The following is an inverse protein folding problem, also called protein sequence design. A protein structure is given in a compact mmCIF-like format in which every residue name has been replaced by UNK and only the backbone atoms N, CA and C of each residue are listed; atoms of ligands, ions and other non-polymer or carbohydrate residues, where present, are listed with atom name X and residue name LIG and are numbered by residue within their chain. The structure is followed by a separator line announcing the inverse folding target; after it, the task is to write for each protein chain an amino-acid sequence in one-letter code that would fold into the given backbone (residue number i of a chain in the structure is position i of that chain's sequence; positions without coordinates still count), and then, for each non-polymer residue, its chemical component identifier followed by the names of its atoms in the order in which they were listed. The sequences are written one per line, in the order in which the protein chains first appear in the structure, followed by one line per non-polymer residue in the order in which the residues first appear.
data_IF_334851981818
#
_entry.id   IF_334851981818
#
_cell.length_a   1.000
_cell.length_b   1.000
_cell.length_c   1.000
_cell.angle_alpha   90.00
_cell.angle_beta   90.00
_cell.angle_gamma   90.00
#
_symmetry.space_group_name_H-M   'P 1'
#
loop_
_entity.id
_entity.type
_entity.pdbx_description
1 polymer ?
#
# COMPACT_ATOMS: atom_id res chain seq x y z
N UNK A 1 1.76 -19.01 -61.08
CA UNK A 1 0.53 -19.23 -60.17
C UNK A 1 0.81 -18.67 -58.99
N UNK A 2 -0.34 -18.01 -58.79
CA UNK A 2 -0.10 -16.83 -57.54
C UNK A 2 0.04 -17.17 -56.26
N UNK A 3 0.49 -16.59 -55.00
CA UNK A 3 0.07 -17.11 -54.07
C UNK A 3 -0.67 -15.73 -53.67
N UNK A 4 -2.21 -16.35 -52.82
CA UNK A 4 -2.85 -15.62 -52.33
C UNK A 4 -2.49 -15.08 -51.09
N UNK A 5 -2.54 -13.60 -50.64
CA UNK A 5 -2.25 -12.37 -49.52
C UNK A 5 -3.30 -12.49 -48.81
N UNK A 6 -2.83 -13.17 -47.57
CA UNK A 6 -4.45 -13.56 -46.87
C UNK A 6 -4.16 -12.11 -45.98
N UNK A 7 -5.06 -11.59 -46.22
CA UNK A 7 -5.16 -10.02 -45.19
C UNK A 7 -5.67 -10.68 -43.96
N UNK A 8 -4.74 -10.56 -42.98
CA UNK A 8 -5.29 -10.93 -41.55
C UNK A 8 -5.83 -9.26 -41.58
N UNK A 9 -7.03 -9.09 -40.94
CA UNK A 9 -7.55 -8.04 -40.74
C UNK A 9 -7.23 -7.69 -39.24
N UNK A 10 -6.47 -7.34 -38.67
CA UNK A 10 -6.20 -7.22 -37.31
C UNK A 10 -7.19 -6.20 -36.30
N UNK A 11 -8.38 -6.57 -36.69
CA UNK A 11 -9.43 -5.56 -36.08
C UNK A 11 -9.72 -6.05 -34.39
N UNK A 12 -8.30 -6.25 -33.78
CA UNK A 12 -8.58 -6.26 -32.41
C UNK A 12 -9.24 -5.27 -31.91
N UNK A 13 -10.45 -4.99 -31.35
CA UNK A 13 -11.00 -3.77 -30.65
C UNK A 13 -9.69 -3.61 -29.32
N UNK A 14 -9.73 -2.18 -29.21
CA UNK A 14 -8.56 -1.67 -28.45
C UNK A 14 -9.11 -2.27 -26.98
N UNK A 15 -8.60 -2.78 -26.18
CA UNK A 15 -8.95 -3.02 -25.25
C UNK A 15 -9.46 -2.27 -24.26
N UNK A 16 -10.36 -1.91 -24.08
CA UNK A 16 -11.41 -0.91 -23.27
C UNK A 16 -11.19 -0.99 -21.65
N UNK A 17 -10.57 -1.98 -21.19
CA UNK A 17 -10.93 -2.34 -19.68
C UNK A 17 -9.49 -2.06 -18.82
N UNK A 18 -8.50 -0.89 -19.95
CA UNK A 18 -7.23 -0.63 -19.25
C UNK A 18 -7.36 1.10 -17.89
N UNK A 19 -8.79 0.49 -17.28
CA UNK A 19 -9.29 1.27 -16.30
C UNK A 19 -9.28 0.42 -15.11
N UNK A 20 -8.05 0.21 -14.97
CA UNK A 20 -7.40 -0.12 -13.45
C UNK A 20 -7.54 0.92 -12.76
N UNK A 21 -8.81 1.37 -12.27
CA UNK A 21 -8.67 2.15 -11.00
C UNK A 21 -7.49 2.01 -10.38
N UNK A 22 -6.27 2.39 -10.17
CA UNK A 22 -5.53 2.49 -9.27
C UNK A 22 -5.42 3.05 -8.31
N UNK A 23 -6.37 2.42 -7.05
CA UNK A 23 -6.93 3.22 -5.90
C UNK A 23 -5.19 3.29 -5.57
N UNK A 24 -5.09 4.87 -5.03
CA UNK A 24 -3.97 5.15 -4.16
C UNK A 24 -3.28 4.25 -3.51
N UNK A 25 -2.05 3.78 -3.36
CA UNK A 25 -1.73 2.68 -2.49
C UNK A 25 -1.58 3.23 -1.37
N UNK A 26 -2.25 1.82 -0.34
CA UNK A 26 -2.65 2.14 0.63
C UNK A 26 -1.39 1.63 1.55
N UNK A 27 -1.25 2.60 2.78
CA UNK A 27 -0.56 2.53 3.77
C UNK A 27 -0.27 1.43 4.96
N UNK A 28 0.22 0.65 5.21
CA UNK A 28 -0.08 -0.63 6.13
C UNK A 28 0.50 0.22 7.96
N UNK A 29 -0.20 0.03 8.22
CA UNK A 29 -0.02 0.06 9.61
C UNK A 29 0.86 -1.01 10.10
N UNK A 30 2.18 -0.54 10.70
CA UNK A 30 3.25 -1.61 11.56
C UNK A 30 3.18 -0.89 12.80
N UNK A 31 3.37 -1.87 14.10
CA UNK A 31 3.77 -1.72 15.02
C UNK A 31 5.23 -2.43 15.33
N UNK A 32 6.23 -1.45 16.00
CA UNK A 32 7.73 -2.13 16.23
C UNK A 32 7.43 -2.22 17.49
N UNK A 33 7.24 -3.83 17.57
CA UNK A 33 6.73 -4.67 18.59
C UNK A 33 8.29 -3.89 20.27
N UNK A 34 9.12 -4.15 19.61
CA UNK A 34 10.43 -3.69 20.70
C UNK A 34 10.50 -2.81 20.92
N UNK A 35 9.99 -1.80 20.44
CA UNK A 35 9.88 0.26 20.73
C UNK A 35 8.90 0.35 20.98
N UNK A 36 7.47 -0.03 20.50
CA UNK A 36 6.58 0.52 20.58
C UNK A 36 6.12 1.65 19.16
N UNK A 37 6.81 1.49 19.10
CA UNK A 37 6.95 2.57 17.73
C UNK A 37 6.28 2.11 16.18
N UNK A 38 5.10 2.75 16.25
CA UNK A 38 4.16 2.79 15.45
C UNK A 38 4.72 3.11 13.77
N UNK A 39 4.52 2.82 12.80
CA UNK A 39 5.28 3.41 11.63
C UNK A 39 4.24 3.13 9.92
N UNK A 40 4.44 3.93 9.15
CA UNK A 40 3.39 3.80 8.11
C UNK A 40 4.23 2.79 6.94
N UNK A 41 3.97 1.87 6.49
CA UNK A 41 4.59 1.36 5.17
C UNK A 41 3.54 1.31 3.40
N UNK A 42 4.62 1.67 2.47
CA UNK A 42 3.64 2.03 1.44
C UNK A 42 4.69 1.82 0.08
N UNK A 43 4.12 0.93 -0.88
CA UNK A 43 4.82 0.26 -1.70
C UNK A 43 6.39 -0.37 -1.36
N UNK A 44 6.14 -1.16 -0.40
CA UNK A 44 7.82 -1.85 0.13
C UNK A 44 8.43 -0.76 0.84
N UNK A 45 8.16 1.04 1.57
CA UNK A 45 8.95 1.56 2.15
C UNK A 45 8.80 2.15 3.19
N UNK A 46 9.38 2.60 4.36
CA UNK A 46 8.47 3.23 5.45
C UNK A 46 8.48 4.84 4.02
N UNK A 47 7.01 5.39 5.05
CA UNK A 47 6.43 6.36 4.42
C UNK A 47 6.67 7.75 5.72
N UNK A 48 7.21 8.73 5.18
CA UNK A 48 6.98 9.89 6.13
C UNK A 48 5.83 10.74 5.74
N UNK A 49 5.67 11.28 6.97
CA UNK A 49 4.33 11.71 6.85
C UNK A 49 4.18 13.20 8.05
N UNK A 50 4.55 14.43 7.54
CA UNK A 50 4.84 15.56 8.26
C UNK A 50 6.12 15.74 8.41
N UNK A 51 6.88 15.27 7.84
CA UNK A 51 8.61 15.29 8.77
C UNK A 51 8.92 14.20 9.57
N UNK A 52 7.73 13.17 9.48
CA UNK A 52 7.86 12.17 10.57
C UNK A 52 7.69 10.68 10.36
N UNK A 53 8.66 9.42 10.33
CA UNK A 53 8.75 8.11 9.80
C UNK A 53 7.95 7.55 11.15
N UNK A 54 7.85 7.62 12.54
CA UNK A 54 7.13 7.08 13.56
C UNK A 54 6.69 7.53 14.66
N UNK A 55 5.71 7.38 15.18
CA UNK A 55 4.44 7.92 16.36
C UNK A 55 4.60 6.82 17.41
N UNK A 56 4.39 7.42 18.86
CA UNK A 56 4.09 6.62 19.72
C UNK A 56 3.33 5.86 20.35
N UNK A 57 2.15 5.96 19.50
CA UNK A 57 0.73 5.30 19.52
C UNK A 57 0.06 5.02 18.20
N UNK A 58 -0.82 4.33 17.95
CA UNK A 58 -1.64 4.63 16.88
C UNK A 58 -2.53 5.46 16.46
N UNK A 59 -3.07 6.02 17.57
CA UNK A 59 -4.13 6.96 16.84
C UNK A 59 -3.17 8.58 16.64
N UNK A 60 -2.47 8.69 17.17
CA UNK A 60 -1.60 9.98 16.57
C UNK A 60 -1.25 9.57 14.76
N UNK A 61 -0.84 8.25 14.78
CA UNK A 61 -0.05 7.71 13.67
C UNK A 61 -1.46 8.33 12.10
N UNK A 62 -2.70 7.56 12.80
CA UNK A 62 -3.67 7.48 11.92
C UNK A 62 -3.94 9.02 11.78
N UNK A 63 -4.14 9.89 12.78
CA UNK A 63 -4.72 11.79 12.64
C UNK A 63 -3.47 12.21 11.50
N UNK A 64 -2.26 11.58 12.16
CA UNK A 64 -1.15 11.96 10.72
C UNK A 64 -1.26 11.96 9.24
N UNK A 65 -1.95 10.48 9.42
CA UNK A 65 -2.30 9.67 7.73
C UNK A 65 -3.15 10.43 7.22
N UNK A 66 -4.28 10.88 8.09
CA UNK A 66 -5.13 11.36 7.81
C UNK A 66 -5.37 12.60 7.48
N UNK A 67 -4.28 13.68 8.14
CA UNK A 67 -4.08 14.99 7.99
C UNK A 67 -3.70 14.81 6.55
N UNK A 68 -2.77 14.07 6.20
CA UNK A 68 -1.83 14.17 4.77
C UNK A 68 -2.71 13.12 3.21
N UNK A 69 -3.66 12.68 3.60
CA UNK A 69 -4.60 12.20 2.49
C UNK A 69 -4.15 10.74 2.24
N UNK A 70 -3.64 10.08 3.71
CA UNK A 70 -3.08 8.43 3.03
C UNK A 70 -4.28 7.59 3.63
N UNK A 71 -4.70 6.81 2.54
CA UNK A 71 -5.65 5.73 3.27
C UNK A 71 -4.48 4.65 4.08
N UNK A 72 -5.21 4.10 4.92
CA UNK A 72 -4.61 3.38 5.78
C UNK A 72 -5.36 1.99 5.26
N UNK A 73 -4.73 1.05 5.59
CA UNK A 73 -5.30 -0.35 5.86
C UNK A 73 -5.88 -0.87 7.62
N UNK A 74 -7.02 -1.24 7.61
CA UNK A 74 -7.53 -1.40 9.00
C UNK A 74 -6.86 -2.27 9.67
N UNK A 75 -6.33 -3.49 9.13
CA UNK A 75 -5.29 -4.63 9.82
C UNK A 75 -3.96 -3.99 10.25
N UNK A 76 -3.36 -3.89 11.38
CA UNK A 76 -2.09 -3.78 11.45
C UNK A 76 -1.02 -4.78 11.54
N UNK A 77 -0.01 -4.84 11.24
CA UNK A 77 0.81 -5.74 11.17
C UNK A 77 2.15 -5.57 12.56
N UNK A 78 2.23 -6.44 13.63
CA UNK A 78 2.82 -6.40 15.02
C UNK A 78 4.33 -7.21 14.73
N UNK A 79 5.39 -6.62 14.53
CA UNK A 79 6.33 -7.13 13.99
C UNK A 79 6.95 -7.88 15.19
N UNK A 80 6.52 -8.33 16.37
CA UNK A 80 6.69 -9.07 17.72
C UNK A 80 5.37 -9.86 18.29
N UNK A 81 5.61 -10.53 18.90
CA UNK A 81 5.13 -11.23 20.29
C UNK A 81 5.64 -9.89 21.42
N UNK A 82 5.36 -9.41 21.75
CA UNK A 82 5.30 -9.35 23.49
C UNK A 82 4.11 -9.96 24.08
N UNK A 83 4.80 -11.15 24.29
CA UNK A 83 4.23 -12.04 25.34
C UNK A 83 4.44 -11.30 26.53
N UNK A 84 3.11 -10.53 26.83
CA UNK A 84 2.99 -9.79 28.00
C UNK A 84 3.05 -10.32 29.22
N UNK A 85 3.23 -11.72 29.72
CA UNK A 85 3.14 -12.49 30.44
C UNK A 85 4.42 -13.11 30.88
N UNK A 86 5.36 -12.91 30.81
CA UNK A 86 6.51 -12.81 31.25
C UNK A 86 6.93 -11.94 31.84
N UNK A 87 6.20 -12.09 33.97
CA UNK A 87 6.60 -11.81 34.92
C UNK A 87 5.69 -11.76 35.68
#
# INVERSE_FOLDING_TARGET
MMFDEKHYDDSRPPDRNRSSTHSPPMGRIIEMAFSGLWVIKRQGVLTEVGGRLYWPDRQSLERAAAQAGIPLSDVAVHTGRLDADSR
#
